data_IF_330111265292
#
_entry.id   IF_330111265292
#
_cell.length_a   1.000
_cell.length_b   1.000
_cell.length_c   1.000
_cell.angle_alpha   90.00
_cell.angle_beta   90.00
_cell.angle_gamma   90.00
#
_symmetry.space_group_name_H-M   'P 1'
#
loop_
_entity.id
_entity.type
_entity.pdbx_description
1 polymer ?
#
# COMPACT_ATOMS: atom_id res chain seq x y z
N UNK A 1 5.26 -20.32 -12.54
CA UNK A 1 4.78 -18.67 -11.74
C UNK A 1 4.25 -19.88 -10.23
N UNK A 2 4.92 -19.85 -9.20
CA UNK A 2 4.41 -20.94 -8.35
C UNK A 2 3.32 -20.97 -7.85
N UNK A 3 2.87 -21.53 -7.44
CA UNK A 3 1.36 -21.50 -7.08
C UNK A 3 1.33 -21.04 -5.84
N UNK A 4 2.15 -22.10 -4.81
CA UNK A 4 2.74 -21.16 -3.33
C UNK A 4 2.44 -19.78 -3.54
N UNK A 5 3.09 -19.02 -4.53
CA UNK A 5 3.07 -17.50 -4.39
C UNK A 5 1.31 -17.17 -4.60
N UNK A 6 0.73 -17.73 -5.43
CA UNK A 6 -0.20 -16.86 -5.38
C UNK A 6 -1.97 -17.66 -4.01
N UNK A 7 -1.10 -18.58 -3.89
CA UNK A 7 -1.66 -19.25 -2.39
C UNK A 7 -1.86 -17.88 -1.21
N UNK A 8 -0.38 -17.86 -1.05
CA UNK A 8 -0.11 -17.20 -0.12
C UNK A 8 -0.47 -15.71 -0.15
N UNK A 9 -0.23 -14.87 -1.50
CA UNK A 9 -1.30 -13.56 -1.85
C UNK A 9 -2.53 -13.88 -1.60
N UNK A 10 -3.25 -14.72 -2.09
CA UNK A 10 -4.48 -15.29 -1.85
C UNK A 10 -5.15 -15.75 -0.29
N UNK A 11 -4.62 -15.80 0.21
CA UNK A 11 -4.49 -16.63 2.50
C UNK A 11 -4.36 -14.96 2.41
N UNK A 12 -2.97 -14.41 2.42
CA UNK A 12 -3.12 -13.01 2.83
C UNK A 12 -4.18 -11.78 2.62
N UNK A 13 -4.89 -12.02 1.86
CA UNK A 13 -5.92 -11.29 0.81
C UNK A 13 -7.34 -11.59 2.10
N UNK A 14 -7.47 -13.12 2.21
CA UNK A 14 -8.72 -14.06 2.70
C UNK A 14 -8.87 -13.53 4.17
N UNK A 15 -7.21 -13.32 5.50
CA UNK A 15 -7.67 -13.45 6.25
C UNK A 15 -8.55 -12.29 6.92
N UNK A 16 -8.13 -10.90 6.68
CA UNK A 16 -8.33 -9.43 6.91
C UNK A 16 -9.17 -9.06 6.24
N UNK A 17 -10.31 -8.28 7.23
CA UNK A 17 -11.17 -6.83 6.54
C UNK A 17 -9.67 -5.17 7.01
N UNK A 18 -9.05 -5.80 7.87
CA UNK A 18 -7.63 -5.06 8.14
C UNK A 18 -6.56 -4.96 7.42
N UNK A 19 -6.45 -5.97 6.21
CA UNK A 19 -6.21 -6.07 5.27
C UNK A 19 -5.43 -4.57 4.33
N UNK A 20 -6.83 -3.79 3.98
CA UNK A 20 -6.93 -2.77 3.29
C UNK A 20 -6.04 -1.66 4.08
N UNK A 21 -5.71 -1.44 5.10
CA UNK A 21 -5.15 -0.70 5.79
C UNK A 21 -3.38 -1.26 5.87
N UNK A 22 -3.21 -2.43 6.40
CA UNK A 22 -2.12 -3.08 6.20
C UNK A 22 -1.39 -3.07 4.94
N UNK A 23 -2.11 -3.06 3.73
CA UNK A 23 -2.10 -2.74 2.10
C UNK A 23 -1.05 -1.85 1.89
N UNK A 24 -2.33 -0.94 2.46
CA UNK A 24 -1.72 0.65 2.17
C UNK A 24 -0.18 0.71 3.08
N UNK A 25 -0.03 0.18 4.46
CA UNK A 25 0.97 0.56 4.90
C UNK A 25 2.37 -0.23 3.84
N UNK A 26 2.02 -1.27 3.64
CA UNK A 26 3.34 -2.23 2.81
C UNK A 26 3.44 -1.90 1.63
N UNK A 27 2.70 -1.20 1.07
CA UNK A 27 2.98 -0.43 -0.57
C UNK A 27 3.52 0.86 -0.22
N UNK A 28 3.97 1.32 1.44
CA UNK A 28 4.37 2.61 0.91
C UNK A 28 5.69 2.43 1.60
N UNK A 29 6.19 0.99 2.41
CA UNK A 29 7.46 0.20 2.71
C UNK A 29 7.97 -0.01 1.63
N UNK A 30 7.17 -0.83 0.75
CA UNK A 30 7.72 -1.44 -0.23
C UNK A 30 8.50 -0.50 -1.16
N UNK A 31 7.84 0.25 -1.65
CA UNK A 31 7.73 1.91 -2.45
C UNK A 31 9.20 2.71 -1.99
N UNK A 32 9.24 2.90 -0.66
CA UNK A 32 10.34 3.19 0.15
C UNK A 32 11.70 2.67 0.00
N UNK A 33 11.84 0.77 0.16
CA UNK A 33 12.84 0.34 -0.06
C UNK A 33 12.98 0.14 -1.56
N UNK A 34 12.23 0.15 -3.07
CA UNK A 34 12.62 0.41 -3.84
C UNK A 34 13.64 1.79 -4.36
N UNK A 35 13.04 2.65 -3.31
CA UNK A 35 13.37 4.00 -3.70
C UNK A 35 14.39 4.14 -2.79
N UNK A 36 14.84 3.56 -2.13
CA UNK A 36 16.19 3.77 -1.63
C UNK A 36 17.35 2.96 -2.23
N UNK A 37 16.95 1.75 -3.04
CA UNK A 37 17.88 1.41 -3.69
C UNK A 37 17.86 2.20 -5.52
N UNK A 38 16.87 2.83 -5.68
CA UNK A 38 17.77 3.89 -6.71
C UNK A 38 18.91 5.04 -6.18
N UNK A 39 18.58 5.20 -4.91
CA UNK A 39 19.41 5.93 -4.35
C UNK A 39 21.16 6.17 -3.90
N UNK A 40 20.80 4.36 -3.57
CA UNK A 40 22.38 3.56 -3.52
C UNK A 40 22.64 3.42 -5.16
N UNK A 41 22.27 3.33 -5.66
CA UNK A 41 22.41 2.85 -7.32
C UNK A 41 22.91 4.45 -7.48
N UNK A 42 22.47 5.54 -7.69
CA UNK A 42 22.86 6.92 -8.18
C UNK A 42 24.14 7.35 -6.97
N UNK A 43 24.20 6.51 -6.06
CA UNK A 43 25.47 7.10 -5.21
C UNK A 43 26.43 6.36 -5.91
N UNK A 44 26.01 5.10 -6.22
CA UNK A 44 27.19 4.32 -6.53
C UNK A 44 27.59 4.38 -8.04
N UNK A 45 27.10 5.09 -8.67
CA UNK A 45 26.82 5.57 -10.36
C UNK A 45 27.79 7.09 -10.41
N UNK A 46 27.35 7.88 -9.16
CA UNK A 46 28.17 8.90 -8.64
C UNK A 46 29.76 8.60 -8.88
N UNK A 47 29.61 7.58 -7.86
CA UNK A 47 31.37 7.11 -7.63
C UNK A 47 32.00 6.93 -8.61
N UNK A 48 30.99 6.00 -9.49
CA UNK A 48 31.74 5.32 -10.71
C UNK A 48 32.37 6.35 -11.59
N UNK A 49 31.66 7.39 -11.66
CA UNK A 49 31.89 8.50 -13.02
C UNK A 49 31.06 8.37 -13.83
N UNK A 50 29.65 7.73 -13.68
CA UNK A 50 28.37 7.57 -14.54
C UNK A 50 28.23 9.21 -15.34
N UNK A 51 27.53 9.25 -16.10
CA UNK A 51 27.28 10.37 -16.84
C UNK A 51 26.17 11.18 -15.97
N UNK A 52 26.56 12.68 -15.32
CA UNK A 52 25.59 13.43 -14.58
C UNK A 52 23.86 13.34 -15.05
N UNK A 53 23.77 13.17 -16.06
CA UNK A 53 22.16 12.81 -16.60
C UNK A 53 21.58 11.48 -16.27
N UNK A 54 22.65 10.27 -16.08
CA UNK A 54 22.06 8.54 -15.66
C UNK A 54 21.56 8.84 -14.46
N UNK A 55 22.45 9.50 -13.21
CA UNK A 55 22.13 9.82 -11.88
C UNK A 55 21.33 10.64 -11.50
N UNK A 56 21.04 11.43 -12.51
CA UNK A 56 19.96 12.81 -12.30
C UNK A 56 18.38 12.14 -12.59
N UNK A 57 18.41 10.99 -13.72
CA UNK A 57 17.59 10.54 -13.98
C UNK A 57 16.94 8.65 -12.88
N UNK A 58 18.13 8.37 -12.14
CA UNK A 58 17.64 7.37 -10.95
C UNK A 58 17.72 8.23 -9.72
N UNK A 59 17.85 9.28 -9.41
CA UNK A 59 17.23 10.45 -8.41
C UNK A 59 15.84 10.25 -8.19
N UNK A 60 15.04 10.70 -10.09
CA UNK A 60 14.23 10.96 -10.05
C UNK A 60 13.42 9.58 -9.91
N UNK A 61 13.70 9.34 -10.16
CA UNK A 61 12.77 7.20 -10.47
C UNK A 61 13.01 7.42 -8.89
N UNK A 62 13.89 7.45 -7.93
CA UNK A 62 13.65 7.31 -6.62
C UNK A 62 13.03 7.79 -5.79
N UNK A 63 12.84 9.39 -6.15
CA UNK A 63 11.87 10.18 -5.78
C UNK A 63 10.37 10.18 -6.05
N UNK A 64 9.84 9.54 -7.49
CA UNK A 64 9.10 9.37 -7.80
C UNK A 64 8.10 8.21 -7.79
N UNK A 65 9.09 7.09 -7.14
CA UNK A 65 8.82 5.48 -6.51
C UNK A 65 8.23 6.44 -4.92
N UNK A 66 9.00 6.95 -4.12
CA UNK A 66 8.49 7.23 -2.70
C UNK A 66 6.90 8.28 -2.85
N UNK A 67 7.43 9.36 -4.02
CA UNK A 67 5.67 10.01 -4.13
C UNK A 67 4.78 9.02 -4.32
N UNK A 68 4.84 7.95 -5.41
CA UNK A 68 3.72 7.09 -5.79
C UNK A 68 3.72 6.49 -4.48
N UNK A 69 4.11 5.80 -3.74
CA UNK A 69 4.22 4.94 -2.63
C UNK A 69 3.30 5.54 -1.57
N UNK A 70 3.43 6.78 -0.98
CA UNK A 70 2.52 7.53 -0.43
C UNK A 70 1.08 8.18 -1.06
N UNK A 71 1.23 8.70 -2.10
CA UNK A 71 -0.27 8.97 -2.56
C UNK A 71 -0.92 7.39 -2.38
N UNK A 72 -0.71 6.89 -3.01
CA UNK A 72 -1.51 4.98 -3.30
C UNK A 72 -1.50 4.58 -1.48
N UNK A 73 -0.32 4.41 -0.86
CA UNK A 73 -0.73 3.76 0.32
C UNK A 73 -1.86 4.91 1.18
N UNK A 74 -1.70 6.15 1.20
CA UNK A 74 -2.67 7.17 1.63
C UNK A 74 -4.16 6.93 1.54
N UNK A 75 -4.15 6.77 0.00
CA UNK A 75 -5.31 6.31 -0.69
C UNK A 75 -6.12 5.55 -0.36
N UNK A 76 -5.40 4.12 -0.43
CA UNK A 76 -5.90 2.62 -0.17
C UNK A 76 -6.29 2.98 1.61
N UNK A 77 -5.54 3.60 2.44
CA UNK A 77 -5.69 3.48 3.66
C UNK A 77 -7.12 4.37 4.30
N UNK A 78 -7.21 5.02 3.02
CA UNK A 78 -8.85 6.59 3.15
C UNK A 78 -10.01 5.61 2.83
N UNK A 79 -9.92 5.00 1.92
CA UNK A 79 -11.12 3.63 1.22
C UNK A 79 -11.38 2.70 1.80
N UNK A 80 -10.09 2.34 2.65
CA UNK A 80 -10.34 1.19 3.53
C UNK A 80 -11.35 1.69 5.35
N UNK A 81 -11.03 2.99 5.22
CA UNK A 81 -11.53 3.67 6.72
C UNK A 81 -13.32 4.03 5.96
N UNK A 82 -13.30 4.76 4.96
CA UNK A 82 -14.53 4.51 4.51
C UNK A 82 -15.96 3.45 4.60
N UNK A 83 -15.35 2.32 3.60
CA UNK A 83 -15.46 1.07 3.78
C UNK A 83 -15.91 0.76 5.15
N UNK A 84 -15.08 0.76 6.43
CA UNK A 84 -14.98 0.07 8.07
C UNK A 84 -16.54 0.87 8.41
N UNK A 85 -16.35 2.48 7.88
CA UNK A 85 -17.55 3.06 8.38
C UNK A 85 -19.25 2.59 8.04
N UNK A 86 -19.00 2.20 6.96
CA UNK A 86 -20.07 2.35 6.04
C UNK A 86 -20.72 0.82 6.58
N UNK A 87 -19.71 -0.46 6.95
CA UNK A 87 -20.06 -1.43 7.50
C UNK A 87 -20.65 -1.33 8.79
N UNK A 88 -20.35 -0.33 9.47
CA UNK A 88 -20.62 -0.62 11.01
C UNK A 88 -21.91 -0.16 10.90
N UNK A 89 -21.88 1.24 10.32
CA UNK A 89 -23.66 2.02 9.87
C UNK A 89 -24.56 0.95 9.79
N UNK A 90 -24.31 -0.22 8.64
CA UNK A 90 -25.42 -1.05 8.15
C UNK A 90 -25.71 -1.98 9.15
N UNK A 91 -24.58 -1.87 10.33
CA UNK A 91 -24.56 -3.10 11.26
C UNK A 91 -26.09 -3.05 12.02
N UNK A 92 -25.32 -1.23 12.56
CA UNK A 92 -26.39 -0.75 13.59
C UNK A 92 -27.72 -0.10 12.90
N UNK A 93 -27.78 -0.55 11.92
CA UNK A 93 -29.28 -0.22 11.28
C UNK A 93 -30.02 -1.65 11.49
N UNK A 94 -29.09 -2.73 10.80
CA UNK A 94 -29.88 -3.85 11.32
C UNK A 94 -29.91 -4.47 12.46
N UNK A 95 -29.20 -3.92 13.81
CA UNK A 95 -29.66 -4.48 15.00
C UNK A 95 -30.85 -3.45 15.63
N UNK A 96 -30.87 -2.25 15.11
CA UNK A 96 -32.18 -1.72 15.40
C UNK A 96 -33.44 -2.29 15.18
N UNK A 97 -33.10 -2.70 13.83
CA UNK A 97 -34.98 -3.09 12.93
C UNK A 97 -34.67 -4.57 13.60
N UNK A 98 -33.81 -4.71 13.90
CA UNK A 98 -33.74 -6.71 14.83
C UNK A 98 -34.92 -6.55 15.87
N UNK A 99 -34.15 -5.76 16.66
CA UNK A 99 -35.29 -5.47 18.21
C UNK A 99 -36.52 -4.55 17.76
N UNK A 100 -36.48 -3.80 17.10
CA UNK A 100 -37.83 -3.28 16.86
C UNK A 100 -38.91 -4.73 16.24
N UNK A 101 -38.50 -5.59 15.60
CA UNK A 101 -39.39 -6.82 15.60
C UNK A 101 -39.55 -8.21 16.50
N UNK A 102 -39.07 -7.81 17.48
CA UNK A 102 -38.83 -8.60 18.96
C UNK A 102 -40.02 -8.34 19.77
N UNK A 103 -40.97 -7.21 19.90
CA UNK A 103 -41.62 -6.56 20.44
C UNK A 103 -43.17 -6.69 19.48
#
# INVERSE_FOLDING_TARGET
MNIVIKAIIVALAAVFPKFKKGYGMFLIILMSFISMFFFIGAALDQSAGQPDWVVRNMRLFGVGALVIGWILGIALMRQAAKHEAMMKANLDEYERKRGSKGT
#
